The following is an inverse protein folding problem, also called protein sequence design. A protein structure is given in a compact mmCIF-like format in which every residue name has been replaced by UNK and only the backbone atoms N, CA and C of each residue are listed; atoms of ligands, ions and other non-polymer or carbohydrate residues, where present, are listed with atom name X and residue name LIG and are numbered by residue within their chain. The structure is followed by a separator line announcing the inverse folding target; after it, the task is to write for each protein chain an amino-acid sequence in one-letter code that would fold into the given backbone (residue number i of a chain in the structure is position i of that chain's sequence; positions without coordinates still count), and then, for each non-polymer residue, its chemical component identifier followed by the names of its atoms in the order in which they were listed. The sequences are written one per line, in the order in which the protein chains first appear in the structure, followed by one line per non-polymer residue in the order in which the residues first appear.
data_IF_719065444016
#
_entry.id   IF_719065444016
#
_cell.length_a   1.000
_cell.length_b   1.000
_cell.length_c   1.000
_cell.angle_alpha   90.00
_cell.angle_beta   90.00
_cell.angle_gamma   90.00
#
_symmetry.space_group_name_H-M   'P 1'
#
loop_
_entity.id
_entity.type
_entity.pdbx_description
1 polymer ?
#
# COMPACT_ATOMS: atom_id res chain seq x y z
N UNK A 1 24.66 -3.16 5.59
CA UNK A 1 24.04 -2.36 6.65
C UNK A 1 22.87 -1.81 6.36
N UNK A 2 21.70 -2.33 7.09
CA UNK A 2 20.41 -2.11 6.93
C UNK A 2 19.83 -0.25 6.96
N UNK A 3 20.54 0.53 7.88
CA UNK A 3 20.53 1.91 8.25
C UNK A 3 21.05 3.23 7.80
N UNK A 4 21.74 2.76 6.31
CA UNK A 4 22.08 3.71 5.98
C UNK A 4 21.19 5.03 5.50
N UNK A 5 19.69 4.84 5.41
CA UNK A 5 18.62 5.73 5.27
C UNK A 5 18.85 6.50 6.41
N UNK A 6 19.03 6.26 7.46
CA UNK A 6 18.85 7.07 8.81
C UNK A 6 20.33 8.36 8.95
N UNK A 7 21.02 7.51 7.92
CA UNK A 7 21.94 8.42 7.59
C UNK A 7 22.24 9.95 6.83
N UNK A 8 21.05 9.44 6.24
CA UNK A 8 21.03 10.88 4.80
C UNK A 8 19.99 11.75 5.39
N UNK A 9 20.54 13.16 5.75
CA UNK A 9 19.56 13.84 6.85
C UNK A 9 18.07 15.13 5.31
N UNK A 10 18.59 14.66 4.28
CA UNK A 10 17.90 14.73 3.82
C UNK A 10 15.69 13.83 4.36
N UNK A 11 16.36 12.50 4.20
CA UNK A 11 15.48 11.50 4.73
C UNK A 11 15.16 11.46 6.36
N UNK A 12 16.12 11.89 6.65
CA UNK A 12 15.70 12.26 8.62
C UNK A 12 14.86 13.55 8.56
N UNK A 13 14.98 14.57 7.48
CA UNK A 13 13.89 15.90 7.53
C UNK A 13 12.70 14.99 7.43
N UNK A 14 12.08 14.32 6.21
CA UNK A 14 11.31 13.72 5.64
C UNK A 14 10.46 13.21 7.09
N UNK A 15 11.29 12.25 7.62
CA UNK A 15 10.83 10.89 8.48
C UNK A 15 10.47 11.59 9.52
N UNK A 16 10.74 12.61 9.91
CA UNK A 16 11.17 13.31 11.74
C UNK A 16 10.07 13.98 11.59
N UNK A 17 9.38 14.96 10.38
CA UNK A 17 8.56 15.68 10.23
C UNK A 17 8.29 17.09 11.15
N UNK A 18 9.41 17.32 11.86
CA UNK A 18 9.38 18.41 12.54
C UNK A 18 9.65 18.15 13.87
N UNK A 19 9.81 16.88 14.25
CA UNK A 19 9.61 15.99 15.79
C UNK A 19 11.60 16.14 15.62
N UNK A 20 11.59 15.58 17.17
CA UNK A 20 13.21 15.89 17.52
C UNK A 20 13.76 14.72 17.38
N UNK A 21 12.54 13.38 17.94
CA UNK A 21 13.92 12.44 17.31
C UNK A 21 12.53 11.49 16.72
N UNK A 22 12.90 10.26 16.64
CA UNK A 22 12.30 8.64 15.74
C UNK A 22 10.96 8.37 16.97
N UNK A 23 11.71 8.35 17.90
CA UNK A 23 11.01 7.90 19.18
C UNK A 23 10.23 8.96 19.40
N UNK A 24 9.81 10.35 19.42
CA UNK A 24 9.11 11.06 19.62
C UNK A 24 8.15 10.91 18.89
N UNK A 25 8.40 10.52 17.45
CA UNK A 25 7.73 10.98 15.75
C UNK A 25 6.84 9.44 16.04
N UNK A 26 7.39 8.11 16.79
CA UNK A 26 6.66 7.06 16.79
C UNK A 26 5.92 6.81 18.06
N UNK A 27 5.77 7.53 18.95
CA UNK A 27 5.30 7.72 19.90
C UNK A 27 3.79 7.99 19.47
N UNK A 28 3.78 8.88 18.77
CA UNK A 28 2.42 9.49 17.90
C UNK A 28 1.55 8.20 16.99
N UNK A 29 2.54 7.36 16.95
CA UNK A 29 1.39 6.23 16.44
C UNK A 29 1.08 5.10 17.71
N UNK A 30 -0.58 5.33 17.18
CA UNK A 30 -1.23 4.09 18.15
C UNK A 30 -1.57 3.19 17.07
N UNK A 31 -0.70 1.96 17.12
CA UNK A 31 -0.15 0.85 16.78
C UNK A 31 -1.72 -0.11 16.55
N UNK A 32 -3.01 0.21 17.49
CA UNK A 32 -3.87 -0.53 17.48
C UNK A 32 -4.83 0.03 16.47
N UNK A 33 -4.91 1.88 16.30
CA UNK A 33 -5.57 2.45 15.35
C UNK A 33 -4.97 2.28 13.82
N UNK A 34 -3.86 1.94 14.00
CA UNK A 34 -3.78 1.58 12.33
C UNK A 34 -3.38 0.49 12.14
N UNK A 35 -3.56 -0.81 12.80
CA UNK A 35 -3.95 -2.43 12.53
C UNK A 35 -5.51 -2.07 12.00
N UNK A 36 -6.72 -1.29 12.89
CA UNK A 36 -8.08 -1.24 12.45
C UNK A 36 -8.36 -0.80 11.18
N UNK A 37 -7.51 0.22 10.97
CA UNK A 37 -7.23 0.93 9.76
C UNK A 37 -6.63 0.62 8.26
N UNK A 38 -6.40 -0.25 8.79
CA UNK A 38 -5.68 -1.34 7.67
C UNK A 38 -5.97 -2.39 7.58
N UNK A 39 -6.79 -3.11 8.54
CA UNK A 39 -7.87 -3.78 8.25
C UNK A 39 -9.30 -3.92 7.35
N UNK A 40 -9.45 -2.44 7.82
CA UNK A 40 -10.63 -1.97 7.50
C UNK A 40 -10.24 -1.52 5.29
N UNK A 41 -9.63 -0.81 5.33
CA UNK A 41 -9.09 -0.93 4.26
C UNK A 41 -8.91 -2.15 2.95
N UNK A 42 -7.89 -2.89 3.93
CA UNK A 42 -7.99 -4.11 3.05
C UNK A 42 -9.37 -5.09 2.69
N UNK A 43 -10.32 -4.60 3.40
CA UNK A 43 -12.32 -4.79 3.03
C UNK A 43 -12.11 -4.49 1.40
N UNK A 44 -11.78 -3.06 1.46
CA UNK A 44 -11.90 -2.12 0.22
C UNK A 44 -11.21 -2.57 -0.69
N UNK A 45 -10.21 -2.88 -0.56
CA UNK A 45 -9.43 -2.77 -1.69
C UNK A 45 -9.35 -4.52 -2.25
N UNK A 46 -9.95 -5.28 -1.60
CA UNK A 46 -10.20 -6.68 -1.83
C UNK A 46 -11.18 -7.45 -2.96
N UNK A 47 -12.40 -6.22 -2.29
CA UNK A 47 -13.95 -6.79 -3.61
C UNK A 47 -13.53 -6.15 -4.42
N UNK A 48 -13.00 -7.44 -5.49
CA UNK A 48 -13.23 -7.52 -7.26
C UNK A 48 -14.51 -7.42 -7.31
N UNK A 49 -15.21 -6.41 -7.93
CA UNK A 49 -16.56 -6.31 -8.48
C UNK A 49 -17.36 -7.48 -8.56
N UNK A 50 -18.19 -8.10 -8.26
CA UNK A 50 -18.55 -9.56 -8.57
C UNK A 50 -18.60 -9.90 -9.72
N UNK A 51 -18.99 -8.89 -11.02
CA UNK A 51 -18.57 -8.93 -12.26
C UNK A 51 -17.30 -9.17 -13.22
N UNK A 52 -16.87 -8.77 -12.18
CA UNK A 52 -14.95 -8.46 -13.00
C UNK A 52 -14.29 -10.03 -12.67
N UNK A 53 -15.29 -10.84 -11.45
CA UNK A 53 -14.47 -11.81 -10.80
C UNK A 53 -14.34 -13.06 -12.14
N UNK A 54 -15.23 -13.13 -12.93
CA UNK A 54 -15.84 -13.69 -14.03
C UNK A 54 -14.15 -13.45 -15.31
N UNK A 55 -14.55 -12.24 -15.15
CA UNK A 55 -13.21 -11.66 -15.81
C UNK A 55 -11.97 -12.20 -16.03
N UNK A 56 -11.65 -12.05 -14.61
CA UNK A 56 -10.05 -12.41 -14.02
C UNK A 56 -9.72 -14.30 -14.54
N UNK A 57 -11.15 -15.03 -14.49
CA UNK A 57 -10.98 -16.20 -14.72
C UNK A 57 -10.96 -16.56 -16.20
N UNK A 58 -11.01 -15.82 -17.44
CA UNK A 58 -10.78 -15.88 -17.95
C UNK A 58 -9.23 -16.09 -18.78
N UNK A 59 -9.02 -17.44 -19.37
CA UNK A 59 -7.73 -17.74 -19.93
C UNK A 59 -7.34 -16.88 -21.28
N UNK A 60 -6.62 -16.49 -21.25
CA UNK A 60 -5.81 -15.91 -22.20
C UNK A 60 -6.60 -14.88 -22.86
N UNK A 61 -7.29 -14.19 -22.07
CA UNK A 61 -7.90 -12.75 -22.45
C UNK A 61 -7.42 -11.88 -23.10
N UNK A 62 -6.39 -11.80 -22.85
CA UNK A 62 -5.77 -10.72 -23.84
C UNK A 62 -6.07 -10.88 -25.11
N UNK A 63 -5.20 -12.33 -25.72
CA UNK A 63 -5.39 -12.63 -27.01
C UNK A 63 -7.02 -12.96 -27.57
N UNK A 64 -8.04 -13.22 -26.73
CA UNK A 64 -9.31 -12.85 -26.85
C UNK A 64 -9.74 -11.93 -27.07
N UNK A 65 -9.38 -10.71 -26.60
CA UNK A 65 -9.93 -8.99 -26.50
C UNK A 65 -9.16 -8.78 -28.06
N UNK A 66 -7.89 -8.90 -28.39
CA UNK A 66 -7.53 -8.36 -30.01
C UNK A 66 -8.24 -9.06 -31.15
N UNK A 67 -8.66 -10.48 -30.66
CA UNK A 67 -9.46 -11.38 -31.97
C UNK A 67 -10.71 -10.66 -32.31
N UNK A 68 -11.54 -9.78 -31.22
CA UNK A 68 -12.70 -9.13 -31.71
C UNK A 68 -12.66 -7.72 -32.15
N UNK A 69 -11.40 -7.47 -32.00
CA UNK A 69 -11.28 -5.71 -32.88
C UNK A 69 -10.73 -6.17 -34.03
N UNK A 70 -10.43 -7.24 -34.53
CA UNK A 70 -9.89 -7.31 -35.69
C UNK A 70 -11.01 -7.97 -36.86
#
# INVERSE_FOLDING_TARGET
PLVKNLENPDYMKIILNGKCSLEERFAEIDIKLIRQELKEKQKQIGDTPPRMRKIYKIRNLPEKLIKYTS
#
